data_IF_032736945362
#
_entry.id   IF_032736945362
#
_cell.length_a   1.000
_cell.length_b   1.000
_cell.length_c   1.000
_cell.angle_alpha   90.00
_cell.angle_beta   90.00
_cell.angle_gamma   90.00
#
_symmetry.space_group_name_H-M   'P 1'
#
loop_
_entity.id
_entity.type
_entity.pdbx_description
1 polymer ?
#
# COMPACT_ATOMS: atom_id res chain seq x y z
N UNK A 1 -0.80 -6.12 -13.39
CA UNK A 1 -2.36 -6.10 -14.45
C UNK A 1 -1.51 -4.68 -15.20
N UNK A 2 -1.80 -4.22 -15.82
CA UNK A 2 -0.95 -3.17 -16.82
C UNK A 2 -2.24 -1.89 -16.68
N UNK A 3 -1.72 -1.01 -17.19
CA UNK A 3 -2.00 0.35 -17.45
C UNK A 3 -3.74 0.41 -18.40
N UNK A 4 -3.59 -0.35 -19.43
CA UNK A 4 -4.19 -0.35 -20.71
C UNK A 4 -5.70 -1.46 -20.29
N UNK A 5 -4.63 -2.52 -19.07
CA UNK A 5 -5.64 -3.84 -18.98
C UNK A 5 -6.92 -3.06 -17.85
N UNK A 6 -6.42 -2.13 -17.18
CA UNK A 6 -7.42 -1.58 -15.72
C UNK A 6 -8.80 -0.84 -16.71
N UNK A 7 -7.56 0.40 -17.35
CA UNK A 7 -8.47 1.13 -18.71
C UNK A 7 -9.53 0.04 -19.31
N UNK A 8 -9.27 -0.92 -19.62
CA UNK A 8 -10.39 -1.82 -20.18
C UNK A 8 -11.64 -2.41 -19.24
N UNK A 9 -10.94 -2.93 -17.94
CA UNK A 9 -11.94 -2.79 -17.09
C UNK A 9 -13.30 -2.00 -16.99
N UNK A 10 -12.36 -0.90 -16.42
CA UNK A 10 -13.06 0.27 -16.54
C UNK A 10 -14.07 0.21 -17.21
N UNK A 11 -13.99 1.03 -18.48
CA UNK A 11 -14.86 0.96 -19.65
C UNK A 11 -15.78 -0.77 -19.94
N UNK A 12 -15.25 -1.33 -19.44
CA UNK A 12 -16.53 -2.87 -19.53
C UNK A 12 -17.35 -2.85 -18.68
N UNK A 13 -16.57 -2.36 -17.14
CA UNK A 13 -17.74 -2.11 -15.94
C UNK A 13 -18.63 -0.69 -16.18
N UNK A 14 -18.34 0.20 -17.17
CA UNK A 14 -19.17 1.53 -17.26
C UNK A 14 -20.34 0.97 -18.02
N UNK A 15 -19.59 0.33 -19.72
CA UNK A 15 -21.06 -0.59 -20.00
C UNK A 15 -21.83 -0.89 -19.71
N UNK A 16 -22.07 -2.17 -18.76
CA UNK A 16 -22.72 -3.16 -17.70
C UNK A 16 -23.22 -1.87 -16.49
N UNK A 17 -22.86 -1.10 -16.04
CA UNK A 17 -23.69 0.17 -15.17
C UNK A 17 -24.61 0.70 -16.28
N UNK A 18 -24.45 1.38 -17.03
CA UNK A 18 -25.45 1.87 -18.66
C UNK A 18 -26.35 0.61 -18.53
N UNK A 19 -25.94 -0.27 -18.97
CA UNK A 19 -27.04 -1.69 -18.93
C UNK A 19 -27.78 -1.86 -17.91
N UNK A 20 -27.56 -1.71 -16.59
CA UNK A 20 -28.68 -2.01 -15.48
C UNK A 20 -29.48 -0.66 -15.46
N UNK A 21 -28.87 0.38 -15.64
CA UNK A 21 -29.25 1.99 -15.50
C UNK A 21 -30.86 1.48 -16.67
N UNK A 22 -30.20 1.57 -17.91
CA UNK A 22 -31.62 0.89 -18.57
C UNK A 22 -32.74 -0.08 -18.59
N UNK A 23 -32.07 -1.29 -17.42
CA UNK A 23 -32.47 -2.59 -17.25
C UNK A 23 -33.83 -2.22 -15.94
N UNK A 24 -33.22 -0.96 -15.21
CA UNK A 24 -33.83 -0.38 -14.13
C UNK A 24 -33.17 -0.67 -12.72
N UNK A 25 -32.18 -1.73 -12.80
CA UNK A 25 -31.24 -2.55 -11.88
C UNK A 25 -30.73 -1.72 -10.89
N UNK A 26 -30.97 -1.01 -10.08
CA UNK A 26 -30.16 0.04 -9.40
C UNK A 26 -28.99 -0.53 -8.36
N UNK A 27 -29.23 -1.49 -8.43
CA UNK A 27 -27.83 -2.31 -6.93
C UNK A 27 -26.72 -2.79 -7.71
N UNK A 28 -27.22 -3.39 -9.11
CA UNK A 28 -26.35 -3.86 -10.08
C UNK A 28 -25.77 -2.82 -10.61
N UNK A 29 -26.50 -1.45 -10.85
CA UNK A 29 -26.13 -0.06 -12.05
C UNK A 29 -24.90 0.84 -10.68
N UNK A 30 -25.15 0.56 -9.01
CA UNK A 30 -24.19 1.36 -8.53
C UNK A 30 -22.89 0.17 -8.16
N UNK A 31 -22.81 -0.82 -8.03
CA UNK A 31 -22.15 -2.08 -8.18
C UNK A 31 -20.75 -1.64 -9.07
N UNK A 32 -21.42 -1.72 -10.52
CA UNK A 32 -20.69 -1.41 -11.87
C UNK A 32 -19.89 0.02 -11.59
N UNK A 33 -20.90 1.27 -11.62
CA UNK A 33 -20.37 2.18 -10.87
C UNK A 33 -19.14 2.30 -10.49
N UNK A 34 -19.42 1.83 -8.93
CA UNK A 34 -18.23 1.82 -7.85
C UNK A 34 -16.94 1.09 -8.88
N UNK A 35 -17.10 -0.08 -9.22
CA UNK A 35 -15.88 -1.31 -9.87
C UNK A 35 -15.19 -0.47 -11.05
N UNK A 36 -16.05 0.60 -11.95
CA UNK A 36 -15.41 1.34 -13.25
C UNK A 36 -14.99 2.12 -12.67
N UNK A 37 -15.04 3.21 -11.47
CA UNK A 37 -14.39 4.20 -11.08
C UNK A 37 -12.71 3.39 -10.29
N UNK A 38 -13.06 2.83 -9.66
CA UNK A 38 -12.31 1.87 -9.22
C UNK A 38 -11.00 0.86 -9.55
N UNK A 39 -11.52 0.78 -11.18
CA UNK A 39 -10.61 0.34 -12.10
C UNK A 39 -10.04 1.38 -13.04
N UNK A 40 -10.21 2.64 -13.08
CA UNK A 40 -9.97 4.14 -13.78
C UNK A 40 -8.99 4.27 -12.77
N UNK A 41 -8.96 4.38 -11.53
CA UNK A 41 -7.72 4.51 -10.51
C UNK A 41 -6.84 4.27 -10.22
N UNK A 42 -7.07 2.67 -10.26
CA UNK A 42 -6.04 1.59 -10.60
C UNK A 42 -5.34 1.91 -11.67
N UNK A 43 -5.85 2.05 -12.81
CA UNK A 43 -5.33 2.92 -13.96
C UNK A 43 -3.90 4.16 -14.11
N UNK A 44 -4.43 4.72 -13.40
CA UNK A 44 -3.80 6.02 -13.12
C UNK A 44 -2.94 5.68 -11.87
N UNK A 45 -2.96 4.91 -10.74
CA UNK A 45 -1.87 4.79 -10.19
C UNK A 45 -0.59 4.37 -10.94
N UNK A 46 -1.38 2.95 -11.47
CA UNK A 46 -0.11 2.36 -12.26
C UNK A 46 0.75 3.27 -13.14
N UNK A 47 0.02 4.26 -13.93
CA UNK A 47 0.98 4.62 -14.76
C UNK A 47 1.11 6.00 -14.07
N UNK A 48 1.12 7.05 -13.02
CA UNK A 48 1.73 7.84 -12.50
C UNK A 48 2.90 7.52 -11.43
N UNK A 49 2.87 6.26 -11.38
CA UNK A 49 4.11 5.50 -10.75
C UNK A 49 5.54 5.64 -11.42
N UNK A 50 5.06 5.63 -13.21
CA UNK A 50 6.21 5.80 -13.82
C UNK A 50 6.74 6.76 -14.50
N UNK A 51 5.43 7.16 -15.09
CA UNK A 51 5.52 8.88 -15.83
C UNK A 51 5.24 9.89 -14.87
N UNK A 52 5.80 10.64 -15.12
CA UNK A 52 5.46 12.33 -14.58
C UNK A 52 4.02 12.87 -15.33
N UNK A 53 4.28 12.39 -16.58
CA UNK A 53 3.45 13.24 -17.33
C UNK A 53 2.27 12.68 -18.17
N UNK A 54 1.69 11.66 -16.97
CA UNK A 54 0.61 10.75 -17.23
C UNK A 54 -0.80 11.77 -18.43
N UNK A 55 -0.85 10.50 -19.08
CA UNK A 55 -2.02 11.32 -20.13
C UNK A 55 -3.03 10.18 -19.65
N UNK A 56 -4.78 11.18 -19.74
CA UNK A 56 -5.57 9.89 -19.61
C UNK A 56 -5.60 8.86 -21.00
N UNK A 57 -5.76 7.43 -20.83
CA UNK A 57 -5.75 6.97 -21.62
C UNK A 57 -7.42 6.54 -23.01
N UNK A 58 -7.36 6.70 -24.06
CA UNK A 58 -8.20 6.75 -24.37
C UNK A 58 -9.32 6.35 -24.45
N UNK A 59 -9.51 4.52 -23.83
CA UNK A 59 -10.23 4.34 -23.28
C UNK A 59 -11.69 4.47 -22.24
N UNK A 60 -10.75 5.79 -21.39
CA UNK A 60 -11.24 6.81 -20.32
C UNK A 60 -11.58 7.64 -20.49
N UNK A 61 -11.23 8.64 -21.56
CA UNK A 61 -11.47 9.82 -21.52
C UNK A 61 -12.71 10.72 -22.09
N UNK A 62 -13.46 9.60 -22.83
CA UNK A 62 -14.88 10.10 -23.30
C UNK A 62 -15.82 10.13 -22.31
N UNK A 63 -15.60 9.39 -21.27
CA UNK A 63 -16.74 8.97 -19.86
C UNK A 63 -15.68 10.30 -18.89
N UNK A 64 -16.54 11.45 -18.58
CA UNK A 64 -16.35 12.43 -18.10
C UNK A 64 -15.59 11.70 -16.52
N UNK A 65 -16.95 10.82 -16.10
CA UNK A 65 -16.55 10.19 -14.25
C UNK A 65 -15.17 9.59 -14.42
N UNK A 66 -15.28 8.60 -15.77
CA UNK A 66 -13.74 7.94 -15.51
C UNK A 66 -12.64 8.69 -15.66
N UNK A 67 -12.85 9.65 -16.65
CA UNK A 67 -11.48 10.33 -16.53
C UNK A 67 -11.29 11.37 -15.94
N UNK A 68 -12.41 11.65 -15.02
CA UNK A 68 -11.96 12.37 -13.73
C UNK A 68 -11.50 11.71 -12.50
N UNK A 69 -11.99 10.29 -12.13
CA UNK A 69 -11.60 9.33 -11.25
C UNK A 69 -10.15 8.98 -11.46
N UNK A 70 -9.59 9.01 -12.79
CA UNK A 70 -8.14 8.51 -13.45
C UNK A 70 -7.38 9.77 -13.28
N UNK A 71 -7.92 11.07 -13.54
CA UNK A 71 -7.45 12.20 -13.37
C UNK A 71 -6.75 12.64 -11.79
N UNK A 72 -8.05 12.35 -10.78
CA UNK A 72 -7.80 12.94 -9.64
C UNK A 72 -6.72 11.97 -8.98
N UNK A 73 -6.97 10.75 -9.07
CA UNK A 73 -5.74 9.54 -8.85
C UNK A 73 -4.14 9.80 -9.12
N UNK A 74 -4.48 10.46 -10.41
CA UNK A 74 -2.81 10.85 -11.01
C UNK A 74 -2.53 12.07 -10.25
N UNK A 75 -3.19 13.06 -9.74
CA UNK A 75 -2.88 14.13 -8.62
C UNK A 75 -2.75 13.77 -7.23
N UNK A 76 -3.38 12.81 -6.76
CA UNK A 76 -2.98 11.98 -5.66
C UNK A 76 -1.78 11.21 -5.19
N UNK A 77 -1.30 10.72 -6.24
CA UNK A 77 -0.20 10.16 -6.59
C UNK A 77 1.20 11.04 -6.54
N UNK A 78 0.57 11.91 -7.56
CA UNK A 78 1.86 13.16 -8.05
C UNK A 78 2.15 13.73 -6.55
N UNK A 79 1.11 14.40 -6.10
CA UNK A 79 1.07 14.85 -4.03
C UNK A 79 1.58 13.95 -3.03
N UNK A 80 1.53 12.70 -3.68
CA UNK A 80 2.22 11.63 -2.46
C UNK A 80 3.78 11.76 -2.13
N UNK A 81 3.69 10.91 -4.14
CA UNK A 81 5.32 11.39 -4.49
C UNK A 81 6.24 13.09 -3.69
N UNK A 82 5.61 13.75 -4.40
CA UNK A 82 6.46 15.34 -3.99
C UNK A 82 6.49 15.18 -2.57
N UNK A 83 5.64 14.35 -1.64
CA UNK A 83 5.68 14.64 0.23
C UNK A 83 7.01 13.37 0.05
N UNK A 84 6.86 12.48 -0.41
CA UNK A 84 8.42 11.47 -0.43
C UNK A 84 9.54 11.82 -0.73
N UNK A 85 9.75 13.13 -1.34
CA UNK A 85 10.83 13.99 -1.60
C UNK A 85 11.67 14.69 -0.91
N UNK A 86 10.64 15.16 0.37
CA UNK A 86 11.22 15.94 1.65
C UNK A 86 11.69 14.73 2.55
N UNK A 87 12.47 15.44 3.24
CA UNK A 87 12.36 14.88 5.07
C UNK A 87 11.36 14.72 5.93
N UNK A 88 10.40 15.42 5.85
CA UNK A 88 9.55 15.79 6.99
C UNK A 88 8.07 15.03 6.15
N UNK A 89 8.13 14.67 4.88
CA UNK A 89 7.16 13.84 4.28
C UNK A 89 7.38 12.42 4.35
N UNK A 90 8.86 12.04 4.24
CA UNK A 90 8.95 10.89 4.91
C UNK A 90 9.03 10.35 6.25
N UNK A 91 9.28 11.71 7.11
CA UNK A 91 9.14 11.42 8.32
C UNK A 91 7.45 11.09 8.93
N UNK A 92 6.85 11.89 8.35
CA UNK A 92 5.43 11.22 8.58
C UNK A 92 4.55 10.05 8.13
N UNK A 93 5.50 9.83 7.11
CA UNK A 93 4.90 8.18 6.49
C UNK A 93 5.65 7.21 7.22
N UNK A 94 6.72 7.29 7.94
CA UNK A 94 7.33 6.15 8.58
C UNK A 94 6.88 5.78 10.44
N UNK A 95 6.30 6.99 10.89
CA UNK A 95 5.34 7.98 11.89
C UNK A 95 3.73 7.13 11.98
N UNK A 96 3.49 7.28 10.31
CA UNK A 96 1.95 6.81 10.16
C UNK A 96 2.01 5.16 10.02
N UNK A 97 3.41 4.16 9.44
CA UNK A 97 3.87 3.10 9.64
C UNK A 97 3.85 2.55 10.98
N UNK A 98 4.63 3.49 12.07
CA UNK A 98 4.85 3.05 13.50
C UNK A 98 3.49 3.18 14.65
N UNK A 99 2.56 4.39 14.03
CA UNK A 99 1.66 3.70 15.02
C UNK A 99 1.02 3.11 14.32
N UNK A 100 0.63 2.98 13.32
CA UNK A 100 -0.31 1.11 12.72
C UNK A 100 0.09 0.04 13.05
N UNK A 101 1.62 -0.33 13.50
CA UNK A 101 1.95 -1.66 13.72
C UNK A 101 2.16 -1.52 15.34
N UNK A 102 2.49 -0.23 15.98
CA UNK A 102 2.47 -0.42 17.30
C UNK A 102 0.62 -0.85 18.07
N UNK A 103 -0.18 -0.30 17.34
CA UNK A 103 -1.70 -0.90 17.83
C UNK A 103 -1.45 -2.34 17.50
N UNK A 104 -1.11 -3.16 16.42
CA UNK A 104 -1.43 -4.09 16.36
C UNK A 104 -0.01 -5.65 16.52
N UNK A 105 1.21 -4.66 17.78
CA UNK A 105 2.30 -5.88 17.98
C UNK A 105 1.80 -6.28 18.97
N UNK A 106 0.69 -6.37 19.68
CA UNK A 106 -0.04 -6.58 20.97
C UNK A 106 1.07 -6.35 22.55
N UNK A 107 2.56 -5.52 22.04
CA UNK A 107 3.39 -4.91 22.99
C UNK A 107 4.49 -5.44 22.96
N UNK A 108 5.23 -6.91 22.01
CA UNK A 108 6.22 -7.85 21.61
C UNK A 108 7.10 -6.61 20.85
N UNK A 109 8.02 -6.51 21.12
CA UNK A 109 9.06 -5.69 20.37
C UNK A 109 9.82 -6.38 19.48
N UNK A 110 9.71 -7.44 19.27
CA UNK A 110 10.23 -8.62 18.33
C UNK A 110 9.12 -8.29 17.14
N UNK A 111 7.78 -8.57 17.38
CA UNK A 111 6.27 -8.60 16.69
C UNK A 111 6.89 -7.43 16.04
N UNK A 112 7.19 -6.55 16.48
CA UNK A 112 6.65 -4.71 16.58
C UNK A 112 7.90 -5.01 15.72
N UNK A 113 8.83 -5.08 15.69
CA UNK A 113 10.69 -4.80 14.67
C UNK A 113 10.07 -5.87 13.27
N UNK A 114 9.56 -6.66 13.46
CA UNK A 114 9.06 -7.54 12.21
C UNK A 114 8.45 -6.78 11.47
N UNK A 115 7.33 -6.18 11.96
CA UNK A 115 6.29 -5.64 11.22
C UNK A 115 6.40 -4.38 10.33
N UNK A 116 7.24 -3.39 11.00
CA UNK A 116 7.36 -2.42 11.33
C UNK A 116 8.43 -2.24 9.80
N UNK A 117 9.72 -3.01 10.12
CA UNK A 117 10.56 -3.41 8.89
C UNK A 117 9.64 -3.92 7.78
N UNK A 118 9.27 -4.96 7.99
CA UNK A 118 8.43 -4.80 6.81
C UNK A 118 7.32 -4.46 5.87
N UNK A 119 6.81 -3.34 6.47
CA UNK A 119 6.22 -2.65 6.16
C UNK A 119 6.89 -0.81 5.60
N UNK A 120 7.95 -0.92 5.88
CA UNK A 120 9.33 0.01 5.84
C UNK A 120 9.60 -0.54 4.15
N UNK A 121 10.13 -2.01 4.32
CA UNK A 121 10.69 -2.51 3.04
C UNK A 121 9.05 -2.12 1.58
N UNK A 122 8.27 -2.14 2.41
CA UNK A 122 7.25 -1.93 0.99
C UNK A 122 7.08 -0.51 0.85
N UNK A 123 7.33 0.06 1.93
CA UNK A 123 7.35 2.06 2.19
C UNK A 123 8.39 2.13 0.70
N UNK A 124 9.82 1.42 0.79
CA UNK A 124 11.06 1.76 0.38
C UNK A 124 11.39 0.99 -1.10
N UNK A 125 10.05 0.42 -1.16
CA UNK A 125 9.61 0.61 -2.87
C UNK A 125 8.96 1.53 -3.91
N UNK A 126 8.15 2.39 -2.81
CA UNK A 126 7.48 2.96 -3.82
C UNK A 126 8.47 4.71 -3.35
N UNK A 127 9.77 5.12 -2.90
CA UNK A 127 10.05 5.93 -2.66
C UNK A 127 10.89 6.05 -3.63
N UNK A 128 11.59 6.76 -4.49
CA UNK A 128 12.37 6.96 -5.50
C UNK A 128 13.54 7.26 -5.19
N UNK A 129 14.29 6.31 -5.60
CA UNK A 129 16.11 6.00 -5.69
C UNK A 129 16.94 7.17 -4.75
N UNK A 130 17.05 8.32 -5.24
CA UNK A 130 17.45 9.71 -4.48
C UNK A 130 16.93 9.72 -2.86
N UNK A 131 16.11 9.37 -2.61
CA UNK A 131 14.93 9.57 -1.41
C UNK A 131 15.27 8.28 -0.47
N UNK A 132 15.39 7.27 -1.03
CA UNK A 132 16.05 5.86 -0.08
C UNK A 132 16.66 5.62 0.99
N UNK A 133 17.40 6.15 0.94
CA UNK A 133 18.78 6.27 2.06
C UNK A 133 18.13 7.14 3.08
N UNK A 134 17.39 8.55 2.74
CA UNK A 134 16.69 9.38 3.46
C UNK A 134 15.72 8.52 4.46
N UNK A 135 14.61 8.10 3.33
CA UNK A 135 13.78 6.83 4.43
C UNK A 135 14.49 5.97 5.55
N UNK A 136 15.67 5.26 4.84
CA UNK A 136 16.46 4.42 5.81
C UNK A 136 16.70 4.86 7.04
N UNK A 137 17.32 6.10 6.82
CA UNK A 137 18.08 6.60 7.66
C UNK A 137 16.99 7.02 8.69
N UNK A 138 15.90 7.49 8.39
CA UNK A 138 14.38 7.88 9.35
C UNK A 138 14.37 6.67 9.73
N UNK A 139 14.02 5.63 9.52
CA UNK A 139 13.26 4.40 10.06
C UNK A 139 14.27 3.99 10.89
N UNK A 140 15.28 4.17 10.79
CA UNK A 140 16.76 3.27 11.56
C UNK A 140 16.45 4.33 12.79
N UNK A 141 16.20 4.95 13.08
CA UNK A 141 15.63 5.63 14.22
C UNK A 141 14.66 5.18 15.17
N UNK A 142 14.03 4.52 14.27
CA UNK A 142 12.09 3.93 15.13
C UNK A 142 12.44 2.22 15.11
N UNK A 143 13.41 1.88 14.40
CA UNK A 143 13.64 0.08 15.55
C UNK A 143 13.55 -0.28 13.63
N UNK A 144 13.97 0.12 12.48
CA UNK A 144 14.10 -0.64 11.77
C UNK A 144 14.85 -1.60 11.72
N UNK A 145 14.66 -3.02 10.90
CA UNK A 145 15.92 -3.60 11.31
C UNK A 145 15.79 -4.48 9.82
N UNK A 146 17.24 -4.37 9.33
CA UNK A 146 17.59 -5.12 7.45
C UNK A 146 16.93 -6.64 7.67
N UNK A 147 17.38 -7.44 6.88
CA UNK A 147 16.38 -8.79 6.48
C UNK A 147 17.35 -9.24 7.28
N UNK A 148 19.02 -8.88 6.98
CA UNK A 148 19.83 -9.82 7.99
C UNK A 148 19.70 -9.96 9.43
N UNK A 149 19.46 -8.64 10.38
CA UNK A 149 19.29 -8.02 11.35
C UNK A 149 18.07 -8.71 11.95
N UNK A 150 17.02 -9.55 11.34
CA UNK A 150 15.51 -10.16 11.65
C UNK A 150 15.89 -11.12 11.37
N UNK A 151 16.75 -11.88 10.70
CA UNK A 151 16.94 -13.47 10.83
C UNK A 151 17.73 -13.52 11.56
N UNK A 152 19.04 -12.90 12.48
CA UNK A 152 19.32 -12.62 13.68
C UNK A 152 18.99 -12.78 14.81
N UNK A 153 17.94 -11.96 14.89
CA UNK A 153 16.55 -12.21 15.85
C UNK A 153 15.90 -13.17 15.78
N UNK A 154 15.66 -13.68 14.88
CA UNK A 154 14.80 -15.01 14.63
C UNK A 154 15.57 -16.13 15.39
N UNK A 155 16.50 -16.05 14.81
CA UNK A 155 17.79 -17.29 15.32
C UNK A 155 17.97 -17.20 16.67
N UNK A 156 17.79 -15.91 17.39
CA UNK A 156 18.29 -15.92 19.10
C UNK A 156 16.97 -16.42 19.65
N UNK A 157 15.72 -15.89 19.15
CA UNK A 157 14.44 -16.41 19.42
C UNK A 157 14.25 -17.69 19.67
N UNK A 158 14.34 -18.50 18.56
CA UNK A 158 14.43 -19.76 18.45
C UNK A 158 15.54 -20.77 19.59
N UNK A 159 16.40 -20.29 19.19
CA UNK A 159 17.47 -20.58 20.69
C UNK A 159 17.34 -20.40 21.98
N UNK A 160 16.72 -19.47 22.16
CA UNK A 160 15.96 -19.04 23.45
C UNK A 160 15.12 -19.98 24.14
N UNK A 161 14.58 -20.65 22.95
CA UNK A 161 13.14 -20.89 22.90
C UNK A 161 11.84 -20.72 23.56
N UNK A 162 12.02 -18.94 22.65
CA UNK A 162 11.10 -18.32 22.57
C UNK A 162 9.55 -17.99 21.64
N UNK A 163 8.69 -18.00 21.70
CA UNK A 163 7.43 -17.88 20.41
C UNK A 163 8.11 -16.99 19.20
N UNK A 164 8.48 -18.19 18.11
CA UNK A 164 8.50 -17.77 16.68
C UNK A 164 7.92 -16.31 15.94
N UNK A 165 6.84 -16.15 16.59
CA UNK A 165 6.03 -15.01 15.92
C UNK A 165 6.04 -13.92 17.40
N UNK A 166 6.73 -13.50 18.14
CA UNK A 166 6.39 -12.53 19.69
C UNK A 166 7.31 -12.38 20.14
N UNK A 167 8.72 -13.83 20.07
CA UNK A 167 9.91 -13.46 20.95
C UNK A 167 9.06 -14.16 22.82
N UNK A 168 7.79 -13.68 22.98
CA UNK A 168 7.71 -14.25 24.33
C UNK A 168 7.73 -15.70 24.58
N UNK A 169 8.11 -16.17 25.94
CA UNK A 169 8.02 -17.22 26.44
C UNK A 169 6.60 -18.26 25.96
N UNK A 170 7.10 -19.16 25.19
CA UNK A 170 5.45 -19.69 24.17
C UNK A 170 4.11 -20.07 25.41
N UNK A 171 4.42 -20.41 26.74
CA UNK A 171 3.67 -21.00 27.65
C UNK A 171 2.89 -19.43 28.16
N UNK A 172 3.41 -18.38 27.82
CA UNK A 172 2.68 -17.47 28.07
C UNK A 172 2.24 -16.30 26.94
N UNK A 173 2.35 -16.62 25.27
CA UNK A 173 2.10 -16.83 24.66
C UNK A 173 0.79 -16.21 24.39
N UNK A 174 0.29 -14.70 24.01
CA UNK A 174 -1.26 -14.65 24.36
C UNK A 174 -1.74 -15.43 22.57
N UNK A 175 -0.80 -15.67 21.76
CA UNK A 175 -1.14 -16.61 20.46
C UNK A 175 -1.44 -17.60 20.76
N UNK A 176 -1.39 -18.39 22.17
CA UNK A 176 -1.33 -19.83 22.11
C UNK A 176 -0.01 -20.41 21.48
N UNK A 177 -0.47 -21.44 21.70
CA UNK A 177 0.74 -22.94 21.00
C UNK A 177 0.83 -22.72 19.36
N UNK A 178 2.29 -22.29 18.89
CA UNK A 178 2.44 -22.46 17.23
C UNK A 178 3.68 -23.68 17.01
N UNK A 179 3.04 -24.15 16.81
CA UNK A 179 4.19 -25.54 15.73
C UNK A 179 5.88 -25.45 16.07
#
# INVERSE_FOLDING_TARGET
MTIYSNALDARVQWALHRISVVAGDEKAAQAQLSLALTYAERSAEVAARKDEDVQCPALLADVPQLRAAFMGAVESVRDQRQKRRTREGIEAEIEAIDRQVSRSCGLSYELFVMRFSAEVDYFLETVEAPYQALALEVAATMGYATPAEREEMQNEIEESGGCPLTGIDPDCCPCGRHP
#
